data_IF_249247133877
#
_entry.id   IF_249247133877
#
_cell.length_a   1.000
_cell.length_b   1.000
_cell.length_c   1.000
_cell.angle_alpha   90.00
_cell.angle_beta   90.00
_cell.angle_gamma   90.00
#
_symmetry.space_group_name_H-M   'P 1'
#
loop_
_entity.id
_entity.type
_entity.pdbx_description
1 polymer ?
#
# COMPACT_ATOMS: atom_id res chain seq x y z
N UNK A 1 -15.63 19.29 -0.45
CA UNK A 1 -15.03 18.81 -1.66
C UNK A 1 -15.93 17.43 -2.34
N UNK A 2 -15.97 17.50 -3.22
CA UNK A 2 -16.47 16.46 -3.98
C UNK A 2 -15.76 15.66 -4.90
N UNK A 3 -16.05 15.05 -4.48
CA UNK A 3 -14.89 13.41 -4.92
C UNK A 3 -15.88 13.00 -6.36
N UNK A 4 -14.85 12.84 -7.52
CA UNK A 4 -15.38 12.70 -9.32
C UNK A 4 -14.72 11.27 -9.15
N UNK A 5 -14.20 10.53 -8.20
CA UNK A 5 -14.07 9.29 -8.45
C UNK A 5 -13.50 8.40 -7.28
N UNK A 6 -13.65 7.01 -7.70
CA UNK A 6 -12.50 6.09 -6.35
C UNK A 6 -11.25 5.99 -7.44
N UNK A 7 -10.43 5.65 -6.18
CA UNK A 7 -8.84 4.82 -6.57
C UNK A 7 -8.76 3.51 -5.77
N UNK A 8 -8.68 2.54 -6.32
CA UNK A 8 -7.74 1.22 -5.49
C UNK A 8 -6.72 0.98 -5.81
N UNK A 9 -5.95 0.66 -4.43
CA UNK A 9 -4.69 0.24 -4.47
C UNK A 9 -4.88 -1.31 -4.21
N UNK A 10 -4.06 -2.22 -5.40
CA UNK A 10 -4.36 -3.43 -5.04
C UNK A 10 -3.01 -4.53 -5.40
N UNK A 11 -2.90 -5.79 -5.11
CA UNK A 11 -2.07 -6.23 -5.86
C UNK A 11 -2.83 -7.50 -6.28
N UNK A 12 -2.15 -8.01 -7.58
CA UNK A 12 -2.87 -9.78 -8.72
C UNK A 12 -2.66 -10.72 -7.91
N UNK A 13 -1.46 -10.88 -7.91
CA UNK A 13 -1.23 -12.29 -6.97
C UNK A 13 -0.20 -12.78 -7.12
N UNK A 14 0.40 -14.33 -6.84
CA UNK A 14 1.58 -15.18 -7.28
C UNK A 14 2.58 -14.82 -8.23
N UNK A 15 1.92 -14.13 -9.36
CA UNK A 15 2.73 -14.33 -10.48
C UNK A 15 4.17 -13.43 -11.08
N UNK A 16 4.84 -13.14 -11.87
CA UNK A 16 5.64 -12.55 -12.01
C UNK A 16 5.03 -10.97 -12.12
N UNK A 17 5.97 -9.92 -11.09
CA UNK A 17 5.29 -8.75 -11.30
C UNK A 17 3.66 -8.38 -10.39
N UNK A 18 3.41 -9.91 -9.88
CA UNK A 18 2.04 -9.65 -9.47
C UNK A 18 1.59 -9.30 -8.10
N UNK A 19 2.50 -9.39 -7.36
CA UNK A 19 3.16 -9.30 -5.54
C UNK A 19 3.61 -7.76 -5.69
N UNK A 20 3.19 -6.64 -6.31
CA UNK A 20 3.50 -5.31 -6.70
C UNK A 20 2.04 -4.22 -6.29
N UNK A 21 1.86 -3.28 -6.58
CA UNK A 21 1.16 -2.06 -5.79
C UNK A 21 0.55 -1.82 -7.29
N UNK A 22 -0.94 -1.96 -8.04
CA UNK A 22 -1.65 -1.76 -9.02
C UNK A 22 -2.44 -0.33 -8.60
N UNK A 23 -2.77 0.08 -9.21
CA UNK A 23 -3.76 0.88 -8.85
C UNK A 23 -5.02 0.74 -10.22
N UNK A 24 -6.13 1.32 -10.28
CA UNK A 24 -7.42 1.19 -10.56
C UNK A 24 -8.32 2.34 -10.28
N UNK A 25 -8.81 2.86 -11.54
CA UNK A 25 -9.83 4.18 -10.86
C UNK A 25 -11.49 3.95 -11.88
N UNK A 26 -12.53 4.05 -10.70
CA UNK A 26 -13.68 4.32 -10.91
C UNK A 26 -14.21 5.48 -10.94
N UNK A 27 -15.38 5.64 -11.66
CA UNK A 27 -16.61 6.89 -11.24
C UNK A 27 -17.47 6.37 -10.47
N UNK A 28 -17.71 4.88 -10.58
CA UNK A 28 -19.10 4.71 -10.06
C UNK A 28 -19.15 3.51 -8.96
N UNK A 29 -17.74 3.47 -8.54
CA UNK A 29 -17.31 2.35 -7.63
C UNK A 29 -17.28 0.82 -8.43
N UNK A 30 -18.19 0.61 -9.12
CA UNK A 30 -18.43 -0.80 -10.06
C UNK A 30 -18.15 -1.16 -11.21
N UNK A 31 -17.57 -0.01 -11.82
CA UNK A 31 -16.93 -0.52 -13.20
C UNK A 31 -15.68 0.37 -13.10
N UNK A 32 -14.13 -0.40 -12.71
CA UNK A 32 -12.94 -0.39 -12.79
C UNK A 32 -12.39 -0.28 -13.87
N UNK A 33 -11.53 0.12 -14.26
CA UNK A 33 -10.08 1.00 -15.28
C UNK A 33 -8.64 0.94 -14.61
N UNK A 34 -8.18 -0.47 -15.17
CA UNK A 34 -6.55 -0.07 -15.06
C UNK A 34 -5.78 1.25 -15.30
N UNK A 35 -4.85 1.37 -14.39
CA UNK A 35 -4.05 2.64 -14.31
C UNK A 35 -2.81 2.19 -15.19
N UNK A 36 -1.97 2.96 -15.39
CA UNK A 36 -0.67 2.96 -15.85
C UNK A 36 -0.59 2.10 -16.90
N UNK A 37 -1.55 1.46 -17.79
CA UNK A 37 -1.58 0.17 -18.78
C UNK A 37 -1.90 -1.04 -18.19
N UNK A 38 -1.78 -1.23 -17.13
CA UNK A 38 -1.73 -2.82 -16.32
C UNK A 38 -0.91 -3.08 -15.60
N UNK A 39 -0.15 -2.04 -15.86
CA UNK A 39 1.37 -2.21 -15.35
C UNK A 39 1.23 -1.89 -13.90
N UNK A 40 2.37 -2.35 -12.44
CA UNK A 40 2.46 -1.80 -11.82
C UNK A 40 3.12 -0.42 -11.46
N UNK A 41 2.23 0.36 -10.73
CA UNK A 41 2.81 1.76 -10.32
C UNK A 41 3.74 1.90 -9.41
N UNK A 42 4.04 0.87 -8.62
CA UNK A 42 5.22 1.03 -7.66
C UNK A 42 5.65 -0.63 -7.24
N UNK A 43 6.31 -1.03 -7.55
CA UNK A 43 7.67 -1.85 -7.39
C UNK A 43 8.19 -1.76 -6.07
N UNK A 44 8.69 -2.71 -5.36
CA UNK A 44 9.66 -3.05 -3.87
C UNK A 44 10.74 -3.45 -4.51
N UNK A 45 11.65 -2.73 -4.49
CA UNK A 45 13.23 -2.96 -4.47
C UNK A 45 13.92 -3.43 -3.47
N UNK A 46 13.28 -3.62 -1.78
CA UNK A 46 13.49 -3.62 -1.09
C UNK A 46 13.03 -5.15 -0.25
N UNK A 47 13.59 -5.19 1.39
CA UNK A 47 12.82 -6.58 1.33
C UNK A 47 12.65 -7.68 1.03
N UNK A 48 11.65 -8.13 1.13
CA UNK A 48 11.19 -9.59 0.40
C UNK A 48 10.97 -9.37 -1.46
N UNK A 49 11.78 -7.60 -2.07
CA UNK A 49 11.16 -7.62 -3.37
C UNK A 49 9.63 -7.24 -3.49
N UNK A 50 8.70 -7.93 -3.07
CA UNK A 50 7.26 -8.01 -3.45
C UNK A 50 6.33 -7.27 -2.21
N UNK A 51 5.35 -6.67 -2.54
CA UNK A 51 4.38 -6.13 -1.98
C UNK A 51 2.93 -7.26 -1.53
N UNK A 52 2.15 -6.99 -0.73
CA UNK A 52 0.74 -7.73 -0.92
C UNK A 52 -0.10 -6.51 -0.26
N UNK A 53 -1.29 -6.66 -0.28
CA UNK A 53 -2.43 -6.05 0.71
C UNK A 53 -2.44 -4.33 0.86
N UNK A 54 -2.30 -3.66 -0.45
CA UNK A 54 -1.49 -2.10 -0.07
C UNK A 54 -2.58 -1.68 0.62
N UNK A 55 -2.44 -0.46 1.22
CA UNK A 55 -3.60 0.46 1.54
C UNK A 55 -3.25 1.56 1.71
N UNK A 56 -4.12 2.67 1.13
CA UNK A 56 -3.59 4.05 1.00
C UNK A 56 -4.32 5.02 2.08
N UNK A 57 -3.83 5.93 2.82
CA UNK A 57 -3.98 6.79 3.18
C UNK A 57 -3.79 8.03 3.25
N UNK A 58 -5.10 8.71 3.50
CA UNK A 58 -4.88 10.13 2.83
C UNK A 58 -4.17 11.19 4.12
N UNK A 59 -3.18 11.75 4.43
CA UNK A 59 -2.84 12.42 5.65
C UNK A 59 -3.16 14.25 4.75
N UNK A 60 -4.36 14.21 5.82
CA UNK A 60 -4.53 15.52 5.20
C UNK A 60 -3.89 16.82 6.27
N UNK A 61 -3.18 16.73 7.54
CA UNK A 61 -2.69 17.53 8.08
C UNK A 61 -1.20 18.04 7.45
N UNK A 62 -0.02 17.06 6.34
CA UNK A 62 0.43 17.09 5.53
C UNK A 62 0.28 17.16 4.27
N UNK A 63 -0.68 17.09 4.09
CA UNK A 63 -1.36 17.26 2.18
C UNK A 63 -0.56 16.20 1.23
N UNK A 64 -0.43 14.89 2.16
CA UNK A 64 0.13 13.55 1.81
C UNK A 64 -0.44 12.97 1.30
N UNK A 65 -0.66 11.54 0.79
CA UNK A 65 -0.81 10.44 0.51
C UNK A 65 0.38 9.79 1.26
N UNK A 66 0.05 8.27 2.15
CA UNK A 66 0.89 7.31 2.47
C UNK A 66 0.24 6.07 2.09
N UNK A 67 0.72 5.08 1.19
CA UNK A 67 1.03 3.44 0.66
C UNK A 67 1.36 2.58 1.54
N UNK A 68 1.13 1.93 2.24
CA UNK A 68 1.53 1.30 3.09
C UNK A 68 1.39 -0.24 2.42
N UNK A 69 2.15 -1.49 2.81
CA UNK A 69 2.08 -3.01 2.29
C UNK A 69 2.85 -3.90 3.22
N UNK A 70 2.38 -4.98 3.01
CA UNK A 70 3.06 -6.09 3.41
C UNK A 70 4.11 -6.50 2.78
N UNK A 71 5.68 -6.37 3.70
CA UNK A 71 6.59 -7.23 3.28
C UNK A 71 6.59 -8.73 2.68
N UNK A 72 6.03 -8.97 1.40
CA UNK A 72 6.07 -10.54 1.45
C UNK A 72 6.22 -10.66 -0.49
N UNK A 73 6.53 -11.68 -0.52
CA UNK A 73 6.91 -11.98 -2.44
C UNK A 73 6.66 -13.46 -2.45
N UNK A 74 6.04 -14.34 -2.52
CA UNK A 74 5.08 -16.11 -2.31
C UNK A 74 6.26 -16.16 -3.76
N UNK A 75 6.06 -15.39 -4.79
CA UNK A 75 6.64 -15.94 -6.03
C UNK A 75 7.70 -15.74 -6.15
N UNK A 76 8.69 -15.35 -5.35
CA UNK A 76 10.25 -15.67 -4.91
C UNK A 76 10.49 -17.47 -4.93
N UNK A 77 9.44 -18.07 -4.76
CA UNK A 77 9.65 -19.34 -4.26
C UNK A 77 10.22 -19.85 -2.60
N UNK A 78 9.55 -18.81 -1.92
CA UNK A 78 10.05 -19.04 -0.06
C UNK A 78 8.92 -19.98 -0.04
N UNK A 79 7.64 -19.84 -0.78
CA UNK A 79 6.35 -20.44 0.01
C UNK A 79 5.47 -19.72 1.48
N UNK A 80 4.70 -20.59 1.20
CA UNK A 80 3.16 -20.27 2.13
C UNK A 80 3.82 -20.37 3.76
N UNK A 81 4.36 -21.74 3.68
CA UNK A 81 4.76 -22.08 5.39
C UNK A 81 5.99 -21.08 6.03
N UNK A 82 6.68 -21.01 4.90
CA UNK A 82 8.07 -19.92 5.36
C UNK A 82 7.50 -18.73 5.55
N UNK A 83 6.83 -18.00 4.43
CA UNK A 83 5.72 -16.79 4.81
C UNK A 83 5.38 -16.66 5.96
N UNK A 84 4.64 -17.68 6.54
CA UNK A 84 3.92 -17.63 7.92
C UNK A 84 4.94 -17.68 9.40
N UNK A 85 6.16 -18.79 8.86
CA UNK A 85 6.69 -18.61 10.52
C UNK A 85 7.99 -18.02 10.43
N UNK A 86 8.21 -17.26 9.30
CA UNK A 86 9.38 -17.06 9.09
C UNK A 86 9.39 -15.52 7.99
N UNK A 87 8.43 -14.96 8.09
CA UNK A 87 8.15 -14.00 7.22
C UNK A 87 8.98 -12.54 7.70
N UNK A 88 8.92 -11.57 6.61
CA UNK A 88 9.59 -10.54 7.23
C UNK A 88 8.53 -9.79 7.99
N UNK A 89 9.44 -8.99 9.00
CA UNK A 89 8.40 -8.22 10.11
C UNK A 89 8.09 -6.46 9.71
N UNK A 90 8.91 -6.24 8.54
CA UNK A 90 8.42 -5.06 7.80
C UNK A 90 7.42 -4.47 7.52
N UNK A 91 6.83 -3.43 7.20
CA UNK A 91 5.95 -2.79 6.37
C UNK A 91 6.48 -1.72 5.37
N UNK A 92 6.27 -2.18 4.09
CA UNK A 92 6.68 -1.32 3.20
C UNK A 92 6.04 -0.20 2.58
N UNK A 93 6.41 1.13 2.87
CA UNK A 93 6.07 2.31 2.71
C UNK A 93 6.20 3.37 1.82
N UNK A 94 5.56 3.63 1.10
CA UNK A 94 5.59 4.75 0.23
C UNK A 94 4.98 6.47 0.45
N UNK A 95 5.51 7.48 0.28
CA UNK A 95 4.70 8.73 0.46
C UNK A 95 4.79 9.80 -1.00
N UNK A 96 3.49 10.14 -1.14
CA UNK A 96 3.49 11.02 -2.14
C UNK A 96 2.49 12.21 -2.10
N UNK A 97 2.51 13.18 -2.39
CA UNK A 97 1.40 14.27 -2.64
C UNK A 97 0.79 14.14 -4.29
N UNK A 98 0.77 13.70 -4.92
CA UNK A 98 -0.02 14.09 -5.90
C UNK A 98 -0.38 12.26 -6.47
N UNK A 99 -0.14 11.10 -5.49
CA UNK A 99 0.03 9.51 -6.05
C UNK A 99 0.58 9.47 -7.18
N UNK A 100 1.25 9.98 -8.01
CA UNK A 100 2.42 10.00 -9.31
C UNK A 100 3.54 10.41 -8.78
N UNK A 101 3.84 10.66 -8.37
CA UNK A 101 5.09 10.58 -8.05
C UNK A 101 5.70 10.40 -6.70
N UNK A 102 6.34 8.84 -6.50
CA UNK A 102 6.26 8.26 -5.30
C UNK A 102 7.50 8.23 -4.48
N UNK A 103 7.90 8.53 -3.64
CA UNK A 103 8.96 8.10 -2.58
C UNK A 103 9.11 7.22 -1.54
N UNK A 104 9.52 5.99 -1.59
CA UNK A 104 9.67 5.18 -0.46
C UNK A 104 10.46 5.76 0.32
N UNK A 105 9.98 5.05 1.90
CA UNK A 105 10.53 6.03 3.03
C UNK A 105 10.59 4.97 3.74
N UNK A 106 11.53 4.29 4.41
CA UNK A 106 11.86 3.03 5.24
C UNK A 106 11.99 4.01 6.88
N UNK A 107 12.16 4.91 6.92
CA UNK A 107 12.44 5.60 8.19
C UNK A 107 10.81 6.08 8.95
N UNK A 108 9.95 5.32 8.04
CA UNK A 108 8.41 5.69 8.45
C UNK A 108 7.70 4.84 9.59
N UNK A 109 8.79 3.92 9.73
CA UNK A 109 7.56 2.50 11.08
C UNK A 109 7.53 3.24 12.30
N UNK A 110 7.74 3.99 13.01
CA UNK A 110 7.83 5.15 14.29
C UNK A 110 6.60 6.15 13.70
N UNK A 111 6.43 6.64 12.70
CA UNK A 111 5.31 7.92 12.43
C UNK A 111 4.34 7.38 12.00
N UNK A 112 4.20 6.18 11.46
CA UNK A 112 2.84 5.34 11.15
C UNK A 112 2.00 4.47 12.19
N UNK A 113 3.32 4.27 13.21
CA UNK A 113 2.86 4.39 14.60
C UNK A 113 2.42 5.01 15.34
N UNK A 114 2.85 6.24 15.02
CA UNK A 114 2.22 7.09 16.03
C UNK A 114 1.24 7.63 15.34
N UNK A 115 0.74 7.80 14.01
CA UNK A 115 -0.30 7.49 13.67
C UNK A 115 -1.62 6.99 13.39
N UNK A 116 -1.29 5.67 13.74
CA UNK A 116 -1.91 4.31 14.02
C UNK A 116 -2.74 4.67 15.09
N UNK A 117 -1.30 4.65 16.67
CA UNK A 117 -1.89 4.93 17.59
C UNK A 117 -2.78 5.89 18.25
N UNK A 118 -2.48 7.15 17.62
CA UNK A 118 -3.34 8.22 17.37
C UNK A 118 -5.15 8.38 16.84
N UNK A 119 -4.96 7.31 15.95
CA UNK A 119 -6.27 6.84 15.30
C UNK A 119 -7.11 6.23 16.45
N UNK A 120 -6.41 5.18 17.36
CA UNK A 120 -6.58 4.26 17.87
C UNK A 120 -7.24 4.85 19.45
N UNK A 121 -6.41 5.88 19.38
CA UNK A 121 -6.50 6.39 20.84
C UNK A 121 -8.04 7.20 20.60
N UNK A 122 -8.25 7.99 19.83
CA UNK A 122 -9.66 8.76 19.24
C UNK A 122 -10.63 7.42 18.96
N UNK A 123 -10.72 6.74 18.37
CA UNK A 123 -11.63 5.45 18.29
C UNK A 123 -11.84 5.36 19.90
N UNK A 124 -10.66 5.02 20.20
CA UNK A 124 -11.16 4.40 21.79
C UNK A 124 -11.66 5.37 22.95
N UNK A 125 -11.34 6.90 22.92
CA UNK A 125 -11.82 8.23 23.68
C UNK A 125 -12.81 8.54 23.36
N UNK A 126 -14.01 7.82 22.35
CA UNK A 126 -15.27 7.88 22.42
C UNK A 126 -15.59 9.03 21.61
N UNK A 127 -14.76 9.16 20.36
CA UNK A 127 -15.09 10.52 19.55
C UNK A 127 -16.40 10.03 18.47
#
# INVERSE_FOLDING_TARGET
MEYTGYLFAHFIGEAQLGEQVYFASSRDGLHWKDLNAGNPVLISDIGEKGVRDPFIIRDVLNGKYIIIATDLCIASGKGWWSAQYNGSTNIIVWESKDLVKMKLNNAFMHHILKIFMNFLMHFISGG
#
